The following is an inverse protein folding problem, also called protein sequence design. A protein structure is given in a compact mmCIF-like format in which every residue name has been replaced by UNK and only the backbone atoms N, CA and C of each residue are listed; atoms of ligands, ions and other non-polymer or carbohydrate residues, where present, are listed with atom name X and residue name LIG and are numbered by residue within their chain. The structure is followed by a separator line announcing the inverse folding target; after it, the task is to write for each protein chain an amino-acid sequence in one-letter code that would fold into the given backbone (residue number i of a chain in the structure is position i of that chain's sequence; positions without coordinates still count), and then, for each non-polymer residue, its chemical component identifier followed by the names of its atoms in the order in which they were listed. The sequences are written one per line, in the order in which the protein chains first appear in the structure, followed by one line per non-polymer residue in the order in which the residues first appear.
data_IF_744473733477
#
_entry.id   IF_744473733477
#
_cell.length_a   1.000
_cell.length_b   1.000
_cell.length_c   1.000
_cell.angle_alpha   90.00
_cell.angle_beta   90.00
_cell.angle_gamma   90.00
#
_symmetry.space_group_name_H-M   'P 1'
#
loop_
_entity.id
_entity.type
_entity.pdbx_description
1 polymer ?
#
# COMPACT_ATOMS: atom_id res chain seq x y z
N UNK A 1 49.42 54.81 -28.79
CA UNK A 1 47.82 55.32 -29.08
C UNK A 1 46.85 54.65 -29.13
N UNK A 2 45.62 54.47 -28.36
CA UNK A 2 44.64 54.00 -28.17
C UNK A 2 44.23 52.20 -28.32
N UNK A 3 44.21 52.00 -27.06
CA UNK A 3 42.66 51.61 -26.50
C UNK A 3 42.13 50.85 -27.30
N UNK A 4 41.39 49.91 -26.75
CA UNK A 4 39.98 49.44 -26.69
C UNK A 4 39.86 48.12 -26.23
N UNK A 5 38.87 48.61 -25.12
CA UNK A 5 38.45 47.63 -24.98
C UNK A 5 37.19 47.45 -25.03
N UNK A 6 36.77 46.09 -24.74
CA UNK A 6 35.69 45.61 -25.20
C UNK A 6 34.99 44.49 -23.92
N UNK A 7 33.80 45.28 -23.02
CA UNK A 7 33.37 44.92 -22.13
C UNK A 7 33.15 43.06 -22.28
N UNK A 8 33.61 42.10 -21.50
CA UNK A 8 33.16 41.28 -20.86
C UNK A 8 31.44 41.37 -19.51
N UNK A 9 30.54 41.64 -20.32
CA UNK A 9 29.13 41.58 -19.51
C UNK A 9 27.83 41.22 -20.40
N UNK A 10 27.99 39.96 -20.31
CA UNK A 10 26.56 39.51 -20.13
C UNK A 10 26.71 38.22 -20.21
N UNK A 11 26.78 37.22 -19.06
CA UNK A 11 26.66 35.58 -19.19
C UNK A 11 26.18 35.50 -17.83
N UNK A 12 26.10 36.27 -16.75
CA UNK A 12 25.54 35.40 -15.61
C UNK A 12 24.10 36.06 -14.70
N UNK A 13 23.39 36.41 -15.94
CA UNK A 13 21.80 36.27 -15.52
C UNK A 13 20.56 35.16 -16.21
N UNK A 14 21.61 34.48 -17.05
CA UNK A 14 20.56 32.70 -17.07
C UNK A 14 20.28 31.99 -16.55
N UNK A 15 21.57 31.53 -15.41
CA UNK A 15 21.84 30.67 -14.30
C UNK A 15 20.78 30.10 -13.25
N UNK A 16 20.56 31.62 -13.23
CA UNK A 16 19.39 31.77 -11.91
C UNK A 16 18.22 31.32 -11.91
N UNK A 17 17.18 31.34 -12.95
CA UNK A 17 15.89 31.34 -13.16
C UNK A 17 15.55 30.11 -13.42
N UNK A 18 16.41 29.37 -14.50
CA UNK A 18 16.44 27.80 -14.46
C UNK A 18 15.89 26.82 -13.63
N UNK A 19 16.58 27.02 -12.20
CA UNK A 19 16.73 26.48 -10.96
C UNK A 19 15.79 26.46 -10.28
N UNK A 20 14.60 26.80 -10.60
CA UNK A 20 13.64 27.37 -9.71
C UNK A 20 12.39 26.32 -10.73
N UNK A 21 12.65 25.96 -11.92
CA UNK A 21 11.24 25.42 -12.68
C UNK A 21 11.56 23.53 -12.22
N UNK A 22 10.35 22.99 -12.72
CA UNK A 22 10.59 21.77 -11.86
C UNK A 22 10.62 21.04 -13.56
N UNK A 23 11.86 20.21 -13.09
CA UNK A 23 11.97 19.46 -14.79
C UNK A 23 11.70 17.69 -14.32
N UNK A 24 11.60 16.62 -15.31
CA UNK A 24 11.76 15.18 -14.92
C UNK A 24 13.00 15.13 -13.83
N UNK A 25 12.31 14.37 -13.11
CA UNK A 25 13.62 13.85 -11.94
C UNK A 25 13.96 14.24 -10.90
N UNK A 26 13.47 15.47 -10.76
CA UNK A 26 13.48 17.05 -9.61
C UNK A 26 12.69 16.42 -8.64
N UNK A 27 13.10 16.39 -7.57
CA UNK A 27 12.74 16.00 -5.96
C UNK A 27 11.94 17.55 -5.48
N UNK A 28 10.21 17.75 -5.65
CA UNK A 28 9.34 18.19 -5.45
C UNK A 28 8.71 18.43 -4.22
N UNK A 29 9.19 19.75 -3.33
CA UNK A 29 8.18 19.87 -2.06
C UNK A 29 6.97 20.41 -2.12
N UNK A 30 5.98 19.87 -1.97
CA UNK A 30 4.75 20.40 -2.16
C UNK A 30 3.47 20.70 -0.93
N UNK A 31 2.96 21.14 -0.48
CA UNK A 31 1.34 21.00 0.37
C UNK A 31 0.56 21.38 -1.36
N UNK A 32 -0.07 19.83 -0.15
CA UNK A 32 -1.22 19.60 -1.65
C UNK A 32 -2.77 19.32 -0.67
N UNK A 33 -4.08 19.32 -1.58
CA UNK A 33 -5.09 18.88 -0.89
C UNK A 33 -5.82 18.14 -1.73
N UNK A 34 -5.59 16.87 -2.70
CA UNK A 34 -6.71 16.08 -2.90
C UNK A 34 -8.50 16.12 -2.71
N UNK A 35 -9.22 16.20 -4.09
CA UNK A 35 -10.45 16.59 -3.80
C UNK A 35 -11.27 15.05 -5.06
N UNK A 36 -12.14 14.64 -4.97
CA UNK A 36 -13.30 14.70 -6.16
C UNK A 36 -13.79 15.94 -6.59
N UNK A 37 -13.92 15.80 -8.04
CA UNK A 37 -14.53 16.68 -8.78
C UNK A 37 -16.45 17.73 -8.31
N UNK A 38 -16.44 16.76 -7.15
CA UNK A 38 -17.69 17.51 -6.68
C UNK A 38 -17.59 18.21 -4.95
N UNK A 39 -16.09 18.45 -5.24
CA UNK A 39 -15.17 19.05 -4.09
C UNK A 39 -15.13 18.22 -2.53
N UNK A 40 -15.22 16.80 -2.35
CA UNK A 40 -15.43 16.42 -1.14
C UNK A 40 -13.87 16.00 -1.44
N UNK A 41 -13.09 15.94 -0.10
CA UNK A 41 -11.86 15.54 0.08
C UNK A 41 -11.26 14.18 0.29
N UNK A 42 -10.19 13.59 -0.35
CA UNK A 42 -9.71 12.52 -0.34
C UNK A 42 -8.62 12.53 0.75
N UNK A 43 -7.39 13.12 0.27
CA UNK A 43 -6.48 13.46 1.28
C UNK A 43 -6.06 15.43 0.83
N UNK A 44 -4.89 15.33 2.12
CA UNK A 44 -4.26 16.91 2.60
C UNK A 44 -3.11 16.90 3.19
N UNK A 45 -2.35 17.25 3.24
CA UNK A 45 -1.17 18.07 3.83
C UNK A 45 -1.10 19.30 4.68
N UNK A 46 -2.28 19.84 4.90
CA UNK A 46 -3.00 20.90 5.72
C UNK A 46 -3.44 20.82 6.90
N UNK A 47 -2.99 20.75 7.96
CA UNK A 47 -4.06 20.67 9.05
C UNK A 47 -5.52 21.33 9.39
N UNK A 48 -5.42 22.23 8.95
CA UNK A 48 -6.55 23.42 8.74
C UNK A 48 -7.63 22.88 7.76
N UNK A 49 -7.19 22.38 6.80
CA UNK A 49 -8.12 22.41 5.86
C UNK A 49 -8.81 20.33 6.47
N UNK A 50 -8.22 19.48 7.03
CA UNK A 50 -8.05 18.26 7.79
C UNK A 50 -9.06 18.45 8.54
N UNK A 51 -9.14 19.52 9.22
CA UNK A 51 -9.52 19.97 10.58
C UNK A 51 -11.23 20.74 10.31
N UNK A 52 -11.08 21.31 9.55
CA UNK A 52 -12.07 21.84 8.87
C UNK A 52 -13.68 21.16 9.12
N UNK A 53 -14.30 21.67 10.32
CA UNK A 53 -16.00 20.56 9.89
C UNK A 53 -16.73 21.06 8.69
N UNK A 54 -16.16 22.47 7.87
CA UNK A 54 -17.57 22.21 6.82
C UNK A 54 -16.89 21.58 5.35
N UNK A 55 -16.03 21.36 5.26
CA UNK A 55 -14.89 20.24 4.51
C UNK A 55 -15.57 19.24 4.39
N UNK A 56 -16.64 18.99 3.54
CA UNK A 56 -16.88 17.51 3.43
C UNK A 56 -15.87 16.27 3.20
N UNK A 57 -16.04 15.32 3.52
CA UNK A 57 -14.88 14.15 3.48
C UNK A 57 -15.77 12.70 2.98
N UNK A 58 -14.70 12.35 2.27
CA UNK A 58 -14.95 10.76 1.72
C UNK A 58 -14.99 10.01 2.83
N UNK A 59 -15.95 8.79 2.67
CA UNK A 59 -16.00 8.03 3.70
C UNK A 59 -14.20 7.08 3.31
N UNK A 60 -13.58 7.20 2.60
CA UNK A 60 -11.93 6.98 2.25
C UNK A 60 -11.17 7.93 2.65
N UNK A 61 -11.89 9.40 3.60
CA UNK A 61 -10.76 10.18 3.96
C UNK A 61 -9.94 9.38 5.42
N UNK A 62 -8.97 8.80 6.02
CA UNK A 62 -8.30 9.32 6.78
C UNK A 62 -7.28 10.36 7.51
N UNK A 63 -7.56 11.08 8.84
CA UNK A 63 -6.78 11.74 8.98
C UNK A 63 -5.36 11.26 9.59
N UNK A 64 -4.20 11.98 8.84
CA UNK A 64 -3.38 11.93 9.42
C UNK A 64 -2.33 12.31 10.77
N UNK A 65 -2.06 11.58 10.99
CA UNK A 65 -1.45 12.29 12.61
C UNK A 65 -0.38 13.30 12.47
N UNK A 66 0.33 13.23 11.50
CA UNK A 66 1.17 14.37 11.21
C UNK A 66 1.05 15.19 9.78
N UNK A 67 1.27 16.24 9.65
CA UNK A 67 0.68 17.35 8.89
C UNK A 67 1.49 18.00 8.19
N UNK A 68 2.11 18.00 6.76
CA UNK A 68 3.58 18.71 6.49
C UNK A 68 3.27 18.55 4.89
N UNK A 69 4.39 19.53 4.48
CA UNK A 69 4.21 19.03 3.23
C UNK A 69 5.42 18.04 2.61
N UNK A 70 5.06 17.21 1.66
CA UNK A 70 5.28 16.36 1.03
C UNK A 70 6.41 16.07 -0.52
N UNK A 71 7.22 15.04 -0.30
CA UNK A 71 8.22 15.41 -1.24
C UNK A 71 7.63 14.28 -2.76
N UNK A 72 7.15 14.85 -4.00
CA UNK A 72 6.81 13.99 -5.06
C UNK A 72 8.23 14.23 -5.81
N UNK A 73 8.23 13.09 -6.62
CA UNK A 73 9.40 12.59 -7.91
C UNK A 73 8.37 13.49 -9.46
N UNK A 74 9.10 14.17 -9.18
CA UNK A 74 8.62 15.27 -10.90
C UNK A 74 8.77 13.79 -11.79
N UNK A 75 7.61 13.62 -12.81
CA UNK A 75 7.26 12.70 -13.85
C UNK A 75 8.02 11.08 -12.85
N UNK A 76 8.18 11.12 -12.24
CA UNK A 76 8.16 9.86 -11.35
C UNK A 76 7.06 8.86 -10.59
N UNK A 77 7.32 7.60 -10.22
CA UNK A 77 6.47 7.15 -9.47
C UNK A 77 5.83 8.19 -7.97
N UNK A 78 4.62 7.52 -7.98
CA UNK A 78 4.70 8.43 -7.11
C UNK A 78 2.78 7.94 -6.42
N UNK A 79 2.35 7.82 -5.37
CA UNK A 79 1.18 7.11 -4.92
C UNK A 79 -0.02 7.87 -5.92
N UNK A 80 -0.09 8.78 -6.95
CA UNK A 80 -0.72 9.61 -7.99
C UNK A 80 0.06 10.00 -8.46
N UNK A 81 0.45 8.88 -9.75
CA UNK A 81 1.41 8.79 -11.12
C UNK A 81 1.10 10.50 -11.52
N UNK A 82 -0.23 10.78 -12.09
CA UNK A 82 -0.84 11.99 -12.55
C UNK A 82 -0.27 13.39 -11.95
N UNK A 83 0.23 13.35 -10.59
CA UNK A 83 0.91 14.57 -9.50
C UNK A 83 2.31 14.48 -9.92
N UNK A 84 3.14 13.22 -10.19
CA UNK A 84 4.25 13.70 -10.49
C UNK A 84 4.68 13.84 -12.11
N UNK A 85 3.78 13.97 -12.86
CA UNK A 85 3.74 14.66 -14.13
C UNK A 85 2.86 16.25 -14.39
N UNK A 86 1.85 16.34 -13.66
CA UNK A 86 1.09 17.71 -13.21
C UNK A 86 2.17 18.79 -12.45
N UNK A 87 2.81 18.38 -11.89
CA UNK A 87 4.17 19.16 -11.21
C UNK A 87 5.18 19.99 -12.31
N UNK A 88 5.14 19.19 -13.30
CA UNK A 88 6.38 19.45 -13.94
C UNK A 88 6.41 21.03 -14.96
N UNK A 89 7.42 22.04 -14.95
CA UNK A 89 7.27 22.82 -15.70
C UNK A 89 6.50 23.90 -14.30
N UNK A 90 6.54 23.88 -13.15
CA UNK A 90 5.84 24.51 -11.96
C UNK A 90 6.84 25.00 -11.64
N UNK A 91 6.86 26.47 -10.52
CA UNK A 91 8.07 26.85 -9.63
C UNK A 91 7.84 26.77 -8.45
N UNK A 92 9.16 27.45 -7.69
CA UNK A 92 8.83 27.68 -6.05
C UNK A 92 8.08 28.59 -6.16
N UNK A 93 6.91 28.27 -5.28
CA UNK A 93 6.04 29.33 -4.85
C UNK A 93 4.87 29.31 -5.15
N UNK A 94 5.13 28.87 -6.47
CA UNK A 94 3.70 28.72 -7.36
C UNK A 94 2.09 27.57 -6.34
N UNK A 95 1.28 28.47 -6.89
CA UNK A 95 0.01 27.70 -6.55
C UNK A 95 -0.53 27.70 -7.74
N UNK A 96 -1.15 25.68 -7.91
CA UNK A 96 -1.64 25.75 -9.31
C UNK A 96 -2.68 24.42 -9.05
N UNK A 97 -3.64 23.57 -9.99
CA UNK A 97 -4.67 23.25 -9.75
C UNK A 97 -4.12 21.97 -11.18
N UNK A 98 -3.94 20.60 -10.61
CA UNK A 98 -4.25 19.39 -11.53
C UNK A 98 -5.00 18.49 -11.38
N UNK A 99 -5.83 18.51 -12.59
CA UNK A 99 -6.66 17.50 -12.85
C UNK A 99 -6.37 16.15 -13.31
N UNK A 100 -6.53 15.20 -12.33
CA UNK A 100 -5.54 14.11 -12.93
C UNK A 100 -6.92 12.71 -12.83
N UNK A 101 -6.80 12.61 -14.14
CA UNK A 101 -8.13 11.67 -14.66
C UNK A 101 -7.68 10.49 -14.20
N UNK A 102 -8.70 9.35 -14.33
CA UNK A 102 -8.62 8.13 -13.82
C UNK A 102 -7.66 7.13 -14.07
N UNK A 103 -7.05 7.00 -14.90
CA UNK A 103 -6.00 6.27 -15.78
C UNK A 103 -4.51 6.55 -14.91
N UNK A 104 -4.34 7.90 -14.68
CA UNK A 104 -3.15 8.35 -13.97
C UNK A 104 -3.77 8.16 -12.56
N UNK A 105 -4.63 8.23 -12.08
CA UNK A 105 -5.05 8.62 -10.32
C UNK A 105 -5.22 6.88 -10.16
N UNK A 106 -6.30 6.67 -9.60
CA UNK A 106 -6.45 5.01 -9.11
C UNK A 106 -7.05 4.05 -10.00
N UNK A 107 -7.19 4.06 -11.05
CA UNK A 107 -7.11 3.62 -12.22
C UNK A 107 -8.80 3.89 -12.85
N UNK A 108 -8.85 3.42 -14.03
CA UNK A 108 -9.80 3.66 -15.05
C UNK A 108 -11.25 2.57 -13.81
N UNK A 109 -12.32 2.60 -14.30
CA UNK A 109 -13.32 2.02 -14.13
C UNK A 109 -13.62 0.78 -15.03
N UNK A 110 -13.25 -0.81 -14.10
CA UNK A 110 -13.47 -2.03 -15.02
C UNK A 110 -14.55 -2.88 -15.28
N UNK A 111 -15.46 -2.53 -16.13
CA UNK A 111 -16.60 -3.28 -16.10
C UNK A 111 -16.76 -4.71 -16.11
N UNK A 112 -15.19 -5.15 -16.14
CA UNK A 112 -14.93 -6.76 -16.27
C UNK A 112 -14.84 -7.13 -14.53
N UNK A 113 -14.63 -6.40 -13.30
CA UNK A 113 -14.32 -6.13 -12.23
C UNK A 113 -15.70 -6.21 -11.16
N UNK A 114 -16.48 -6.19 -12.23
CA UNK A 114 -17.55 -6.56 -11.74
C UNK A 114 -18.71 -7.79 -11.75
N UNK A 115 -18.92 -8.67 -10.92
CA UNK A 115 -19.40 -9.99 -10.77
C UNK A 115 -20.81 -9.79 -10.41
N UNK A 116 -21.71 -10.57 -10.83
CA UNK A 116 -22.77 -11.07 -10.99
C UNK A 116 -22.89 -12.00 -10.24
N UNK A 117 -22.97 -13.30 -8.87
CA UNK A 117 -23.59 -14.00 -8.23
C UNK A 117 -24.28 -14.42 -7.78
N UNK A 118 -24.80 -15.51 -8.13
CA UNK A 118 -26.26 -15.94 -7.53
C UNK A 118 -26.23 -16.04 -6.24
N UNK A 119 -27.50 -15.83 -6.07
CA UNK A 119 -27.87 -15.64 -4.00
C UNK A 119 -28.65 -17.16 -3.76
N UNK A 120 -28.92 -17.79 -4.88
CA UNK A 120 -29.62 -19.19 -4.06
C UNK A 120 -28.34 -19.94 -5.12
N UNK A 121 -28.12 -21.12 -3.95
CA UNK A 121 -27.58 -22.53 -4.38
C UNK A 121 -28.15 -23.62 -3.95
N UNK A 122 -28.81 -24.13 -4.81
CA UNK A 122 -29.61 -25.64 -4.73
C UNK A 122 -28.58 -26.82 -4.70
N UNK A 123 -28.43 -27.67 -3.53
CA UNK A 123 -27.35 -28.85 -3.58
C UNK A 123 -28.23 -30.45 -3.75
N UNK A 124 -28.59 -31.00 -3.86
CA UNK A 124 -28.59 -32.52 -3.94
C UNK A 124 -28.41 -32.84 -2.71
N UNK A 125 -29.65 -33.63 -1.84
CA UNK A 125 -28.98 -34.18 -0.14
C UNK A 125 -28.33 -35.18 -0.09
N UNK A 126 -28.22 -36.02 -1.26
CA UNK A 126 -27.34 -36.87 -1.36
C UNK A 126 -26.55 -36.93 -2.86
N UNK A 127 -25.23 -36.45 -2.27
CA UNK A 127 -24.28 -36.37 -3.76
C UNK A 127 -23.24 -37.38 -4.00
N UNK A 128 -23.12 -37.70 -5.18
CA UNK A 128 -21.98 -38.82 -5.50
C UNK A 128 -21.05 -38.05 -6.25
N UNK A 129 -19.69 -38.18 -5.66
CA UNK A 129 -18.63 -37.36 -6.16
C UNK A 129 -17.44 -38.34 -6.57
N UNK A 130 -16.85 -38.40 -7.47
CA UNK A 130 -15.82 -39.13 -8.13
C UNK A 130 -14.68 -39.19 -6.85
N UNK A 131 -13.86 -40.04 -6.57
CA UNK A 131 -12.96 -40.56 -4.92
C UNK A 131 -11.85 -39.62 -5.91
N UNK A 132 -11.17 -39.45 -6.56
CA UNK A 132 -10.19 -38.67 -7.12
C UNK A 132 -10.44 -37.20 -6.52
N UNK A 133 -11.48 -36.41 -6.62
CA UNK A 133 -12.19 -35.30 -6.57
C UNK A 133 -12.29 -35.34 -4.88
N UNK A 134 -12.66 -36.28 -3.94
CA UNK A 134 -12.82 -36.21 -2.93
C UNK A 134 -11.34 -36.37 -1.98
N UNK A 135 -10.63 -36.85 -2.47
CA UNK A 135 -9.10 -37.01 -1.83
C UNK A 135 -8.95 -35.35 -1.91
N UNK A 136 -8.65 -35.19 -3.47
CA UNK A 136 -7.99 -33.61 -3.88
C UNK A 136 -8.55 -32.55 -2.56
N UNK A 137 -9.70 -32.22 -2.59
CA UNK A 137 -11.04 -31.46 -1.83
C UNK A 137 -10.87 -31.37 -0.86
N UNK A 138 -10.85 -32.81 0.23
CA UNK A 138 -10.57 -32.93 1.17
C UNK A 138 -8.95 -33.08 2.26
N UNK A 139 -8.28 -33.63 1.23
CA UNK A 139 -6.76 -34.01 1.53
C UNK A 139 -6.96 -35.43 2.55
N UNK A 140 -8.30 -35.99 2.83
CA UNK A 140 -8.21 -37.32 3.83
C UNK A 140 -8.69 -38.38 2.32
N UNK A 141 -8.54 -40.04 3.10
CA UNK A 141 -9.49 -40.79 2.11
C UNK A 141 -10.77 -40.79 2.89
N UNK A 142 -11.53 -41.40 2.18
CA UNK A 142 -12.94 -41.56 2.33
C UNK A 142 -13.35 -43.29 3.27
N UNK A 143 -13.82 -42.76 4.07
CA UNK A 143 -14.47 -44.11 5.20
C UNK A 143 -15.55 -43.30 5.81
N UNK A 144 -16.25 -44.70 5.46
CA UNK A 144 -18.18 -44.59 5.46
C UNK A 144 -17.92 -44.20 7.08
N UNK A 145 -19.45 -43.53 7.51
CA UNK A 145 -19.87 -42.96 9.05
C UNK A 145 -19.00 -41.65 9.15
N UNK A 146 -18.00 -41.48 8.56
CA UNK A 146 -17.42 -39.81 8.46
C UNK A 146 -17.69 -39.11 8.28
N UNK A 147 -17.67 -37.64 8.54
CA UNK A 147 -18.72 -36.77 8.14
C UNK A 147 -17.26 -35.38 7.65
N UNK A 148 -17.81 -34.55 6.48
CA UNK A 148 -16.84 -33.72 6.16
C UNK A 148 -18.17 -32.82 5.65
N UNK A 149 -17.45 -31.24 5.51
CA UNK A 149 -18.08 -30.32 5.51
C UNK A 149 -17.46 -29.74 3.63
N UNK A 150 -18.66 -29.68 2.84
CA UNK A 150 -19.34 -29.95 1.82
C UNK A 150 -19.20 -28.08 1.60
N UNK A 151 -20.04 -27.69 2.32
CA UNK A 151 -20.30 -25.76 2.57
C UNK A 151 -19.92 -25.55 4.02
N UNK A 152 -19.98 -24.47 4.50
CA UNK A 152 -19.51 -24.27 5.78
C UNK A 152 -20.41 -24.42 6.65
N UNK A 153 -21.33 -24.60 6.49
CA UNK A 153 -22.80 -24.50 7.05
C UNK A 153 -22.93 -25.71 7.88
N UNK A 154 -23.21 -27.07 7.24
CA UNK A 154 -22.96 -28.30 8.05
C UNK A 154 -22.30 -29.25 7.50
N UNK A 155 -22.30 -30.74 7.56
CA UNK A 155 -22.15 -31.94 7.58
C UNK A 155 -22.44 -32.78 6.41
N UNK A 156 -21.88 -33.35 5.72
CA UNK A 156 -22.07 -34.45 5.12
C UNK A 156 -21.60 -35.67 5.50
N UNK A 157 -22.13 -36.79 5.95
CA UNK A 157 -21.62 -37.93 6.08
C UNK A 157 -21.36 -38.79 5.17
N UNK A 158 -20.05 -39.63 4.95
CA UNK A 158 -19.78 -40.64 3.72
C UNK A 158 -20.78 -41.71 4.22
N UNK A 159 -21.83 -42.12 2.92
CA UNK A 159 -22.79 -43.24 3.35
C UNK A 159 -22.22 -44.81 2.92
N UNK A 160 -21.36 -43.88 1.30
CA UNK A 160 -21.12 -45.02 0.91
C UNK A 160 -19.53 -44.83 0.03
N UNK A 161 -18.71 -46.10 -0.17
CA UNK A 161 -17.38 -45.85 -1.05
C UNK A 161 -17.12 -47.07 -1.69
N UNK A 162 -17.31 -46.76 -3.05
CA UNK A 162 -16.91 -47.44 -4.00
C UNK A 162 -15.33 -47.14 -4.82
N UNK A 163 -15.44 -48.09 -5.94
CA UNK A 163 -13.56 -48.35 -6.29
C UNK A 163 -13.28 -46.67 -7.22
N UNK A 164 -14.45 -45.94 -7.79
CA UNK A 164 -13.83 -44.71 -8.18
C UNK A 164 -15.27 -43.84 -7.74
N UNK A 165 -15.96 -44.14 -6.75
CA UNK A 165 -16.61 -42.80 -6.16
C UNK A 165 -17.45 -43.03 -4.71
N UNK A 166 -17.56 -41.39 -4.33
CA UNK A 166 -17.62 -41.63 -2.54
C UNK A 166 -18.99 -40.83 -2.82
N UNK A 167 -20.16 -41.60 -1.99
CA UNK A 167 -21.73 -40.76 -2.04
C UNK A 167 -21.73 -40.22 -0.45
N UNK A 168 -21.89 -39.03 -0.52
CA UNK A 168 -22.22 -37.86 0.79
C UNK A 168 -23.98 -38.16 0.83
N UNK A 169 -24.11 -38.19 2.24
CA UNK A 169 -25.91 -37.24 2.58
C UNK A 169 -25.82 -36.17 3.85
N UNK A 170 -26.46 -35.58 3.08
CA UNK A 170 -25.57 -33.88 4.08
C UNK A 170 -26.84 -33.83 5.38
N UNK A 171 -26.72 -33.54 6.49
CA UNK A 171 -27.85 -33.52 7.15
C UNK A 171 -27.96 -31.90 7.46
N UNK A 172 -29.05 -31.49 7.19
CA UNK A 172 -29.55 -30.22 7.30
C UNK A 172 -30.74 -30.23 8.18
N UNK A 173 -30.47 -29.03 9.00
CA UNK A 173 -31.77 -29.13 9.92
C UNK A 173 -32.56 -27.96 9.44
N UNK A 174 -33.63 -27.82 9.26
CA UNK A 174 -33.77 -27.09 7.96
C UNK A 174 -34.38 -25.82 9.28
N UNK A 175 -34.40 -24.40 8.28
CA UNK A 175 -34.60 -23.22 9.18
C UNK A 175 -33.57 -22.83 9.84
N UNK A 176 -32.37 -23.07 9.54
CA UNK A 176 -30.65 -22.68 9.94
C UNK A 176 -30.58 -20.84 9.16
N UNK A 177 -30.14 -20.24 10.09
CA UNK A 177 -29.98 -18.67 9.65
C UNK A 177 -28.10 -18.72 10.28
N UNK A 178 -27.69 -18.20 9.23
CA UNK A 178 -26.18 -17.37 9.77
C UNK A 178 -26.01 -15.98 9.39
N UNK A 179 -25.26 -15.50 10.27
CA UNK A 179 -25.39 -14.50 10.14
C UNK A 179 -23.74 -13.90 9.64
N UNK A 180 -23.52 -13.50 8.78
CA UNK A 180 -22.11 -13.20 7.96
C UNK A 180 -21.92 -11.37 7.99
N UNK A 181 -20.33 -10.97 7.75
CA UNK A 181 -20.22 -9.72 7.46
C UNK A 181 -20.99 -9.37 6.43
N UNK A 182 -21.14 -10.10 5.30
CA UNK A 182 -21.57 -9.73 4.22
C UNK A 182 -23.03 -9.67 3.83
N UNK A 183 -24.11 -10.58 4.78
CA UNK A 183 -24.87 -10.64 4.81
C UNK A 183 -25.73 -11.72 5.57
N UNK A 184 -26.70 -12.64 5.14
CA UNK A 184 -27.35 -13.31 5.98
C UNK A 184 -27.81 -14.40 5.22
N UNK A 185 -27.16 -15.48 5.43
CA UNK A 185 -27.16 -16.66 4.48
C UNK A 185 -28.48 -17.75 5.78
N UNK A 186 -29.79 -17.77 4.58
CA UNK A 186 -30.50 -18.93 5.22
C UNK A 186 -30.73 -20.03 4.36
N UNK A 187 -31.28 -21.76 5.00
CA UNK A 187 -30.94 -22.82 4.59
C UNK A 187 -32.08 -23.53 4.82
N UNK A 188 -32.86 -24.03 3.90
CA UNK A 188 -34.08 -24.70 4.18
C UNK A 188 -33.87 -25.85 2.76
N UNK A 189 -34.37 -26.96 3.83
CA UNK A 189 -34.62 -28.06 3.31
C UNK A 189 -36.43 -28.57 2.49
N UNK A 190 -36.09 -29.29 1.08
CA UNK A 190 -37.25 -30.00 0.86
C UNK A 190 -37.54 -30.78 0.44
N UNK A 191 -36.71 -31.81 1.55
CA UNK A 191 -36.66 -32.98 1.66
C UNK A 191 -35.48 -34.14 0.26
N UNK A 192 -35.24 -33.31 -0.58
CA UNK A 192 -34.13 -33.75 -1.94
C UNK A 192 -32.78 -33.26 -1.90
N UNK A 193 -33.71 -31.81 -1.41
CA UNK A 193 -32.52 -30.85 -1.53
C UNK A 193 -32.19 -29.98 -0.78
N UNK A 194 -31.11 -29.42 -1.35
CA UNK A 194 -30.89 -28.30 0.53
C UNK A 194 -30.64 -26.60 -0.16
N UNK A 195 -31.69 -25.97 -0.17
CA UNK A 195 -32.09 -24.32 -0.61
C UNK A 195 -31.15 -23.96 0.24
N UNK A 196 -30.01 -23.39 -0.40
CA UNK A 196 -28.94 -22.38 0.53
C UNK A 196 -29.65 -20.73 -0.03
N UNK A 197 -29.86 -19.87 0.21
CA UNK A 197 -30.09 -18.05 0.05
C UNK A 197 -29.41 -17.36 0.92
N UNK A 198 -28.52 -16.66 0.04
CA UNK A 198 -27.99 -15.64 0.06
C UNK A 198 -28.70 -14.47 0.29
N UNK A 199 -29.05 -13.25 1.92
CA UNK A 199 -29.61 -12.88 1.57
C UNK A 199 -28.47 -11.18 1.94
N UNK A 200 -27.67 -10.60 0.64
CA UNK A 200 -26.38 -9.84 0.86
C UNK A 200 -26.73 -8.32 1.45
N UNK A 201 -26.26 -7.90 2.10
CA UNK A 201 -26.53 -6.27 2.53
C UNK A 201 -25.11 -5.31 1.82
N UNK A 202 -25.91 -4.29 0.97
CA UNK A 202 -25.47 -3.43 -0.26
C UNK A 202 -24.11 -2.58 0.81
N UNK A 203 -23.34 -2.73 0.18
CA UNK A 203 -22.07 -1.47 0.96
C UNK A 203 -21.20 -2.69 1.58
N UNK A 204 -21.58 -4.12 1.96
CA UNK A 204 -20.47 -4.53 2.88
C UNK A 204 -19.26 -5.33 1.79
N UNK A 205 -18.47 -5.88 2.46
CA UNK A 205 -17.00 -6.00 2.05
C UNK A 205 -17.58 -8.08 1.65
N UNK A 206 -17.32 -8.53 0.21
CA UNK A 206 -17.28 -9.53 -0.03
C UNK A 206 -15.75 -10.34 -1.05
N UNK A 207 -15.97 -11.12 -0.75
CA UNK A 207 -14.25 -11.77 -1.14
C UNK A 207 -14.68 -13.17 -2.13
N UNK A 208 -14.19 -13.10 -3.18
CA UNK A 208 -13.89 -14.43 -4.23
C UNK A 208 -12.55 -14.70 -4.05
N UNK A 209 -12.17 -15.78 -3.60
CA UNK A 209 -10.59 -15.68 -3.39
C UNK A 209 -9.81 -15.23 -2.53
N UNK A 210 -8.59 -14.40 -2.90
CA UNK A 210 -7.97 -13.92 -2.68
C UNK A 210 -8.27 -11.80 -2.67
N UNK A 211 -9.49 -12.19 -3.98
CA UNK A 211 -9.79 -10.56 -4.24
C UNK A 211 -10.45 -10.15 -3.09
N UNK A 212 -10.77 -9.25 -2.90
CA UNK A 212 -11.99 -8.48 -1.90
C UNK A 212 -12.77 -7.24 -2.73
N UNK A 213 -13.74 -7.54 -2.97
CA UNK A 213 -14.62 -6.48 -3.49
C UNK A 213 -15.97 -5.80 -2.45
N UNK A 214 -16.83 -4.86 -3.22
CA UNK A 214 -18.08 -4.65 -2.30
C UNK A 214 -19.36 -4.66 -3.29
N UNK A 215 -20.23 -5.21 -2.47
CA UNK A 215 -21.54 -5.47 -3.05
C UNK A 215 -21.99 -4.52 -2.81
N UNK A 216 -22.51 -4.27 -4.32
CA UNK A 216 -23.13 -2.84 -4.92
C UNK A 216 -24.51 -2.89 -5.36
N UNK A 217 -25.34 -4.20 -5.52
CA UNK A 217 -26.50 -4.32 -5.77
C UNK A 217 -26.88 -5.79 -5.22
N UNK A 218 -28.20 -5.82 -5.31
CA UNK A 218 -28.95 -7.07 -5.05
C UNK A 218 -30.19 -7.37 -6.00
N UNK A 219 -30.22 -7.68 -6.40
CA UNK A 219 -32.14 -8.31 -7.38
C UNK A 219 -32.07 -9.81 -6.82
N UNK A 220 -33.62 -10.31 -7.12
CA UNK A 220 -34.26 -11.14 -7.00
C UNK A 220 -33.43 -12.85 -7.17
N UNK A 221 -32.69 -12.66 -8.20
CA UNK A 221 -31.80 -13.92 -8.64
C UNK A 221 -30.45 -13.89 -7.76
N UNK A 222 -29.82 -12.41 -8.36
CA UNK A 222 -28.07 -12.75 -8.27
C UNK A 222 -27.61 -11.13 -6.99
N UNK A 223 -26.77 -10.84 -6.96
CA UNK A 223 -25.91 -9.90 -5.90
C UNK A 223 -24.96 -9.53 -6.90
N UNK A 224 -24.72 -8.34 -7.10
CA UNK A 224 -23.80 -7.54 -7.78
C UNK A 224 -22.09 -7.49 -6.68
N UNK A 225 -21.36 -7.70 -7.67
CA UNK A 225 -19.92 -7.72 -6.56
C UNK A 225 -18.92 -6.58 -7.38
N UNK A 226 -18.62 -5.61 -6.98
CA UNK A 226 -17.97 -4.85 -7.37
C UNK A 226 -16.25 -4.96 -6.85
N UNK A 227 -15.24 -4.93 -7.85
CA UNK A 227 -13.86 -5.33 -7.37
C UNK A 227 -13.01 -4.76 -7.33
N UNK A 228 -13.38 -3.37 -8.25
CA UNK A 228 -13.05 -2.02 -8.39
C UNK A 228 -12.19 -1.42 -7.37
N UNK A 229 -11.16 -0.66 -7.19
CA UNK A 229 -10.91 0.30 -6.58
C UNK A 229 -11.94 1.34 -6.32
N UNK A 230 -12.56 1.60 -5.06
CA UNK A 230 -13.48 2.30 -4.73
C UNK A 230 -13.62 4.05 -5.41
N UNK A 231 -12.76 4.27 -5.85
CA UNK A 231 -12.32 5.73 -6.65
C UNK A 231 -11.77 5.06 -7.82
N UNK A 232 -12.04 4.19 -8.14
CA UNK A 232 -11.91 3.69 -9.85
C UNK A 232 -12.73 4.96 -10.53
N UNK A 233 -12.60 5.20 -12.31
CA UNK A 233 -12.87 6.53 -12.36
C UNK A 233 -13.48 7.12 -12.44
N UNK A 234 -12.57 7.62 -10.88
CA UNK A 234 -12.74 9.20 -10.53
C UNK A 234 -11.54 9.91 -10.86
N UNK A 235 -12.23 11.21 -11.58
CA UNK A 235 -10.83 12.52 -11.57
C UNK A 235 -10.49 13.00 -10.45
N UNK A 236 -9.36 13.03 -10.12
CA UNK A 236 -9.06 13.53 -9.12
C UNK A 236 -8.55 15.21 -9.13
N UNK A 237 -8.78 16.20 -8.23
CA UNK A 237 -8.55 17.12 -8.53
C UNK A 237 -7.34 17.83 -7.28
N UNK A 238 -6.32 18.19 -7.56
CA UNK A 238 -5.17 18.57 -6.72
C UNK A 238 -4.76 19.82 -6.68
N UNK A 239 -5.24 20.82 -5.57
CA UNK A 239 -4.89 21.76 -5.29
C UNK A 239 -3.68 21.56 -4.56
N UNK A 240 -2.42 22.31 -5.34
CA UNK A 240 -0.83 22.41 -4.72
C UNK A 240 -0.21 23.44 -4.96
N UNK A 241 0.48 23.67 -3.71
CA UNK A 241 1.43 24.76 -3.06
C UNK A 241 3.29 24.39 -3.66
N UNK A 242 3.81 24.48 -4.36
CA UNK A 242 5.37 24.48 -4.62
C UNK A 242 6.19 24.78 -3.49
N UNK A 243 7.20 24.29 -2.71
CA UNK A 243 7.61 25.25 -1.05
C UNK A 243 9.33 25.05 -1.89
N UNK A 244 9.30 23.83 -2.52
CA UNK A 244 10.93 23.83 -2.80
C UNK A 244 11.07 22.46 -3.83
N UNK A 245 12.59 23.17 -4.51
CA UNK A 245 12.50 21.75 -5.84
C UNK A 245 14.00 21.65 -5.52
N UNK A 246 14.21 20.87 -5.95
CA UNK A 246 15.54 20.19 -5.73
C UNK A 246 15.90 19.07 -7.09
N UNK A 247 16.72 20.01 -7.49
CA UNK A 247 17.60 19.18 -8.81
C UNK A 247 17.98 18.08 -8.92
N UNK A 248 17.47 17.15 -9.80
CA UNK A 248 17.75 15.57 -9.63
C UNK A 248 19.34 15.63 -10.01
N UNK A 249 20.31 16.22 -10.94
CA UNK A 249 21.42 16.15 -10.86
C UNK A 249 22.23 16.39 -9.23
N UNK A 250 21.41 17.49 -8.51
CA UNK A 250 21.91 17.18 -7.15
C UNK A 250 21.73 16.22 -5.67
N UNK A 251 20.67 14.86 -6.63
CA UNK A 251 20.66 14.10 -5.60
C UNK A 251 21.36 13.04 -5.87
N UNK A 252 22.87 12.86 -4.58
CA UNK A 252 23.34 11.63 -4.77
C UNK A 252 22.86 10.29 -5.50
N UNK A 253 23.79 9.62 -6.37
CA UNK A 253 23.53 8.36 -6.98
C UNK A 253 23.20 7.05 -6.82
N UNK A 254 23.74 6.98 -5.31
CA UNK A 254 23.68 5.68 -4.44
C UNK A 254 23.49 6.42 -2.99
N UNK A 255 22.97 5.62 -1.80
CA UNK A 255 23.69 5.85 -0.46
C UNK A 255 25.34 5.58 -0.18
N UNK A 256 25.93 5.95 0.46
CA UNK A 256 27.15 5.05 1.08
C UNK A 256 26.81 4.51 2.10
N UNK A 257 27.16 3.22 2.35
CA UNK A 257 27.04 2.14 3.25
C UNK A 257 28.39 2.00 3.79
N UNK A 258 27.68 2.25 5.07
CA UNK A 258 29.03 1.36 6.17
C UNK A 258 28.45 -0.44 6.24
N UNK A 259 29.45 -1.42 6.00
CA UNK A 259 29.54 -2.18 6.96
C UNK A 259 30.16 -3.08 7.70
N UNK A 260 30.29 -1.88 9.09
CA UNK A 260 31.00 -2.25 9.99
C UNK A 260 29.69 -0.89 11.21
N UNK A 261 28.78 -1.86 11.93
CA UNK A 261 28.30 -1.24 13.18
C UNK A 261 29.37 -0.56 13.72
N UNK A 262 30.44 -0.52 14.31
CA UNK A 262 31.20 0.23 15.68
C UNK A 262 31.29 1.20 15.10
N UNK A 263 32.22 0.96 13.89
CA UNK A 263 33.06 2.19 13.20
C UNK A 263 31.63 3.35 12.50
N UNK A 264 30.19 2.72 12.20
CA UNK A 264 29.47 3.48 11.92
C UNK A 264 29.02 4.28 13.25
N UNK A 265 28.96 3.52 14.45
CA UNK A 265 28.62 4.82 15.49
C UNK A 265 29.83 5.76 15.68
N UNK A 266 30.79 4.86 15.72
CA UNK A 266 31.47 5.99 15.89
C UNK A 266 32.16 7.59 14.96
N UNK A 267 31.78 6.70 13.77
CA UNK A 267 31.75 8.35 12.90
C UNK A 267 30.00 9.26 13.23
N UNK A 268 29.05 8.38 13.73
CA UNK A 268 27.77 9.15 13.74
C UNK A 268 28.57 10.41 14.81
N UNK A 269 29.03 9.77 16.45
CA UNK A 269 29.46 10.36 17.36
C UNK A 269 30.62 11.84 17.22
N UNK A 270 31.17 11.57 15.69
CA UNK A 270 32.39 12.40 15.68
C UNK A 270 31.48 13.50 14.81
N UNK A 271 30.68 12.93 13.50
CA UNK A 271 29.89 13.99 12.84
C UNK A 271 28.16 14.23 13.42
N UNK A 272 28.12 14.05 14.34
CA UNK A 272 26.78 14.54 15.35
C UNK A 272 25.86 14.44 14.31
N UNK A 273 25.48 13.24 13.74
CA UNK A 273 24.97 12.65 12.60
C UNK A 273 23.83 11.23 13.32
N UNK A 274 22.35 11.22 13.21
CA UNK A 274 22.00 10.56 13.36
C UNK A 274 22.24 9.05 12.15
N UNK A 275 22.03 7.53 13.10
CA UNK A 275 22.28 6.36 12.06
C UNK A 275 21.15 6.09 11.34
N UNK A 276 21.06 5.21 10.59
CA UNK A 276 20.09 4.13 9.94
C UNK A 276 20.56 3.34 9.60
N UNK A 277 20.62 2.26 10.57
CA UNK A 277 20.63 0.93 10.41
C UNK A 277 19.93 0.24 9.95
N UNK A 278 20.23 -0.65 8.81
CA UNK A 278 18.76 -1.10 8.21
C UNK A 278 19.79 -3.45 8.63
N UNK A 279 18.69 -3.50 9.19
CA UNK A 279 19.37 -5.11 9.47
C UNK A 279 18.76 -5.90 8.33
N UNK A 280 19.43 -6.85 7.53
CA UNK A 280 18.46 -7.33 6.64
C UNK A 280 19.41 -8.82 6.57
N UNK A 281 18.67 -10.02 5.44
CA UNK A 281 19.23 -11.34 5.51
C UNK A 281 19.30 -11.39 3.66
N UNK A 282 20.40 -12.16 3.65
CA UNK A 282 20.52 -12.26 2.05
C UNK A 282 19.55 -12.94 1.10
N UNK A 283 18.90 -13.86 2.14
CA UNK A 283 17.83 -14.76 1.99
C UNK A 283 16.19 -14.27 1.75
N UNK A 284 16.46 -12.82 2.15
CA UNK A 284 14.91 -12.29 2.15
C UNK A 284 14.46 -11.46 1.06
N UNK A 285 13.42 -12.40 0.50
CA UNK A 285 13.21 -11.13 -0.49
C UNK A 285 12.46 -9.78 -0.36
N UNK A 286 11.65 -9.52 0.92
CA UNK A 286 11.46 -8.08 1.16
C UNK A 286 12.83 -7.58 1.81
N UNK A 287 13.94 -7.79 2.06
CA UNK A 287 14.84 -6.86 2.10
C UNK A 287 15.50 -6.47 0.87
N UNK A 288 15.44 -7.81 -0.37
CA UNK A 288 15.75 -7.57 -1.78
C UNK A 288 14.87 -6.11 -2.44
N UNK A 289 13.73 -6.11 -2.09
CA UNK A 289 12.47 -5.31 -2.35
C UNK A 289 12.86 -4.08 -1.53
N UNK A 290 13.30 -3.72 -0.76
CA UNK A 290 13.68 -2.68 0.36
C UNK A 290 14.84 -2.29 -0.61
N UNK A 291 15.95 -2.75 -0.30
CA UNK A 291 17.10 -2.52 -1.20
C UNK A 291 16.80 -1.94 -2.54
N UNK A 292 16.58 -2.48 -3.30
CA UNK A 292 16.05 -1.94 -5.00
C UNK A 292 14.80 -0.48 -5.01
N UNK A 293 13.67 -1.05 -4.26
CA UNK A 293 12.70 0.17 -4.42
C UNK A 293 12.86 1.07 -3.48
N UNK A 294 13.14 0.77 -2.19
CA UNK A 294 13.19 2.15 -1.45
C UNK A 294 14.50 2.75 -1.23
N UNK A 295 15.63 2.23 -1.08
CA UNK A 295 16.81 2.29 -1.22
C UNK A 295 17.20 3.13 -1.75
N UNK A 296 17.05 3.28 -3.47
CA UNK A 296 17.38 3.38 -4.53
C UNK A 296 16.85 4.22 -4.63
N UNK A 297 15.37 5.10 -4.40
CA UNK A 297 14.71 5.95 -4.52
C UNK A 297 15.00 7.76 -4.05
N UNK A 298 14.94 8.58 -5.03
CA UNK A 298 15.64 9.58 -4.92
C UNK A 298 15.13 10.51 -4.13
N UNK A 299 13.83 10.12 -3.22
CA UNK A 299 13.77 10.70 -1.70
C UNK A 299 14.51 10.71 -0.76
N UNK A 300 14.52 9.24 -1.04
CA UNK A 300 16.06 8.15 0.22
C UNK A 300 17.61 9.09 -0.07
N UNK A 301 17.90 9.03 -1.36
CA UNK A 301 19.07 9.21 -1.69
C UNK A 301 19.22 10.73 -1.10
N UNK A 302 18.84 11.59 -1.38
CA UNK A 302 19.02 12.65 -1.04
C UNK A 302 18.90 12.90 0.50
N UNK A 303 18.40 11.94 1.20
CA UNK A 303 19.13 12.38 2.97
C UNK A 303 20.60 11.48 3.08
N UNK A 304 21.20 11.18 1.72
CA UNK A 304 22.33 10.33 2.10
C UNK A 304 23.16 11.18 3.44
N UNK A 305 23.48 12.72 2.46
CA UNK A 305 24.40 13.30 3.87
C UNK A 305 23.76 13.76 5.27
N UNK A 306 22.61 13.42 5.90
CA UNK A 306 22.10 13.81 6.92
C UNK A 306 22.15 13.22 7.82
N UNK A 307 22.53 11.52 7.46
CA UNK A 307 22.42 10.17 8.35
C UNK A 307 23.77 9.34 7.98
N UNK A 308 24.15 8.59 8.95
CA UNK A 308 25.29 7.69 8.89
C UNK A 308 24.70 6.37 8.45
N UNK A 309 24.70 5.96 6.83
CA UNK A 309 24.27 4.75 7.06
C UNK A 309 24.72 3.45 6.95
N UNK A 310 24.13 2.62 7.88
CA UNK A 310 24.97 1.14 7.79
C UNK A 310 23.90 0.22 7.57
N UNK A 311 24.37 -1.16 6.96
CA UNK A 311 23.43 -2.39 6.71
C UNK A 311 24.19 -3.21 6.66
N UNK A 312 23.77 -4.24 7.52
CA UNK A 312 24.85 -5.63 8.68
C UNK A 312 23.36 -6.62 8.18
N UNK A 313 23.97 -7.58 7.49
CA UNK A 313 23.59 -8.77 6.99
C UNK A 313 23.67 -9.65 8.82
N UNK A 314 22.38 -9.38 9.66
CA UNK A 314 22.24 -9.71 11.00
C UNK A 314 21.93 -11.11 11.22
N UNK A 315 21.46 -12.10 9.92
CA UNK A 315 21.86 -13.30 9.88
C UNK A 315 23.22 -14.07 10.20
N UNK A 316 23.89 -13.37 9.69
CA UNK A 316 25.44 -13.84 10.38
C UNK A 316 25.89 -12.94 11.95
N UNK A 317 25.41 -12.12 11.70
CA UNK A 317 25.75 -11.46 13.04
C UNK A 317 24.38 -11.38 14.18
N UNK A 318 24.52 -12.34 14.29
CA UNK A 318 23.23 -12.66 15.91
C UNK A 318 23.57 -12.03 17.14
N UNK A 319 24.16 -10.97 17.07
CA UNK A 319 24.47 -10.47 18.41
C UNK A 319 23.91 -9.24 17.98
N UNK A 320 23.48 -9.27 16.84
CA UNK A 320 23.35 -7.53 16.67
C UNK A 320 21.90 -7.80 16.23
N UNK A 321 21.43 -8.92 15.79
CA UNK A 321 19.33 -9.02 16.24
C UNK A 321 19.20 -9.30 17.17
N UNK A 322 19.71 -10.20 18.52
CA UNK A 322 19.47 -10.26 19.89
C UNK A 322 19.41 -8.58 20.36
N UNK A 323 21.10 -7.94 19.89
CA UNK A 323 20.87 -6.54 20.63
C UNK A 323 20.02 -5.86 20.91
N UNK A 324 18.95 -5.63 18.93
CA UNK A 324 18.20 -4.73 18.95
C UNK A 324 16.81 -5.21 19.03
N UNK A 325 16.37 -5.85 19.70
CA UNK A 325 15.37 -6.92 19.26
C UNK A 325 14.49 -7.46 17.86
N UNK A 326 15.52 -7.74 17.54
CA UNK A 326 14.44 -8.54 16.11
C UNK A 326 14.08 -9.27 15.95
N UNK A 327 13.04 -9.21 15.12
CA UNK A 327 11.69 -9.96 15.29
C UNK A 327 11.61 -10.93 13.67
N UNK A 328 11.95 -9.98 12.67
CA UNK A 328 11.69 -10.49 11.33
C UNK A 328 12.72 -9.70 10.33
N UNK A 329 13.02 -9.72 8.90
CA UNK A 329 13.20 -9.26 8.03
C UNK A 329 12.41 -8.18 6.99
N UNK A 330 12.92 -6.92 6.66
CA UNK A 330 14.35 -6.01 7.46
C UNK A 330 13.61 -6.18 8.18
N UNK A 331 15.03 -4.89 9.29
CA UNK A 331 14.64 -3.98 10.31
C UNK A 331 15.24 -3.05 10.07
N UNK A 332 14.33 -1.91 10.40
CA UNK A 332 15.65 -0.93 10.37
C UNK A 332 15.42 -0.01 12.06
N UNK A 333 16.63 0.28 12.50
CA UNK A 333 16.88 1.43 13.87
C UNK A 333 17.64 2.18 13.43
N UNK A 334 16.72 3.72 13.90
CA UNK A 334 17.50 4.69 13.89
C UNK A 334 17.85 5.11 15.05
N UNK A 335 19.27 5.57 15.12
CA UNK A 335 19.70 6.12 16.44
C UNK A 335 19.90 7.54 16.43
N UNK A 336 19.94 8.05 17.51
CA UNK A 336 20.62 9.44 17.79
C UNK A 336 22.40 9.43 17.55
N UNK A 337 23.43 10.57 17.77
CA UNK A 337 24.27 10.43 17.44
C UNK A 337 25.21 9.61 18.51
N UNK A 338 24.49 9.21 19.66
CA UNK A 338 25.09 8.81 20.72
C UNK A 338 24.81 7.39 20.84
N UNK A 339 24.00 6.83 19.74
CA UNK A 339 23.82 5.62 19.58
C UNK A 339 22.71 4.76 20.09
N UNK A 340 21.66 6.43 20.37
CA UNK A 340 20.35 5.34 21.63
C UNK A 340 19.37 5.18 20.78
N UNK A 341 18.48 4.32 20.71
CA UNK A 341 17.59 3.95 19.80
C UNK A 341 16.32 5.17 20.05
N UNK A 342 16.50 5.61 18.78
CA UNK A 342 15.02 6.82 18.67
C UNK A 342 14.10 6.61 17.71
N UNK A 343 13.81 5.14 17.05
CA UNK A 343 13.07 4.72 16.45
C UNK A 343 13.39 3.22 15.82
N UNK A 344 12.24 2.18 16.02
CA UNK A 344 12.51 0.82 15.00
C UNK A 344 10.93 1.15 13.60
N UNK A 345 11.58 0.22 12.87
CA UNK A 345 10.97 0.41 11.86
C UNK A 345 10.94 -1.27 11.42
N UNK A 346 10.00 -1.79 11.47
CA UNK A 346 9.98 -3.52 10.95
C UNK A 346 8.54 -3.25 9.92
N UNK A 347 9.57 -4.63 9.32
CA UNK A 347 9.50 -4.78 7.69
C UNK A 347 9.81 -4.02 6.86
N UNK A 348 9.16 -4.50 5.60
CA UNK A 348 9.74 -3.37 4.18
C UNK A 348 8.22 -1.84 4.25
N UNK A 349 8.99 -0.60 3.90
CA UNK A 349 8.47 0.37 3.71
C UNK A 349 8.67 0.96 2.29
N UNK A 350 7.61 1.21 1.45
CA UNK A 350 7.81 1.95 0.40
C UNK A 350 8.27 3.23 0.50
N UNK A 351 9.05 3.95 -0.40
CA UNK A 351 10.20 5.01 -0.13
C UNK A 351 9.56 6.43 0.75
N UNK A 352 8.27 6.61 0.47
CA UNK A 352 7.10 7.90 0.71
C UNK A 352 7.11 7.86 2.42
N UNK A 353 6.73 6.70 2.79
CA UNK A 353 6.42 5.90 3.96
C UNK A 353 7.72 5.99 4.68
N UNK A 354 8.63 5.82 4.10
CA UNK A 354 10.03 5.34 5.03
C UNK A 354 10.82 6.36 5.22
N UNK A 355 10.69 7.60 4.17
CA UNK A 355 10.79 8.78 4.20
C UNK A 355 10.56 9.84 5.43
N UNK A 356 9.03 9.48 5.47
CA UNK A 356 8.10 10.21 6.74
C UNK A 356 8.81 9.71 8.12
N UNK A 357 9.00 8.44 8.24
CA UNK A 357 9.57 7.85 8.87
C UNK A 357 11.05 8.64 9.71
N UNK A 358 11.89 8.38 8.57
CA UNK A 358 13.12 9.39 8.95
C UNK A 358 13.06 11.04 9.33
N UNK A 359 11.84 11.45 8.46
CA UNK A 359 11.99 12.78 8.92
C UNK A 359 11.46 12.89 10.05
N UNK A 360 10.32 12.08 11.06
CA UNK A 360 9.81 12.25 11.84
C UNK A 360 10.40 12.63 13.15
N UNK A 361 11.70 11.67 13.04
CA UNK A 361 12.87 11.58 13.95
C UNK A 361 13.95 12.84 13.85
N UNK A 362 14.07 13.33 12.87
CA UNK A 362 14.90 14.60 12.58
C UNK A 362 14.32 15.50 13.14
N UNK A 363 13.03 16.13 13.57
CA UNK A 363 12.20 16.80 14.00
C UNK A 363 11.97 16.68 15.69
N UNK A 364 12.81 15.52 16.18
CA UNK A 364 12.81 15.34 17.53
C UNK A 364 14.33 15.35 18.23
N UNK A 365 14.94 15.62 17.33
CA UNK A 365 16.62 15.62 17.75
C UNK A 365 16.42 17.44 18.32
N UNK A 366 16.80 17.17 19.29
CA UNK A 366 17.12 19.02 19.72
C UNK A 366 18.57 19.89 19.36
#
# INVERSE_FOLDING_TARGET
MKTGGGTAVTAEIASGETNNIAEEGDLVTIHYTARLENGTLLYTTLSDVADDPQTSKSEWYIRHEHFGAEQIVAGGENVLPGLGWGIIGTKKGEKTTVAIPPEYALGAYDQQSVLHIDRVKILPRIIAIPRNEFIESFSVEPVVDEEVYLVPYFTSRIIRVADNEVTLESAVIDDQVFNEEYGTTEIHGDGGHIIITLIPRIGAPFAVEDTRGRITGVDEHSFTVDFNHPLAGKTIIVDLEVISIIKASSVPESITWLGDHDRGLFLAKEKEKPVVLVLYSESCWWCEKMMVETLTDPRIRVLNGRFVWIRIDSSIHTDLYEFYGQLGYPMTVVLNPRGKVVSRIDGYRPAHEFRRELEGVMGQTP
#
